data_IF_338859872686
#
_entry.id   IF_338859872686
#
_cell.length_a   1.000
_cell.length_b   1.000
_cell.length_c   1.000
_cell.angle_alpha   90.00
_cell.angle_beta   90.00
_cell.angle_gamma   90.00
#
_symmetry.space_group_name_H-M   'P 1'
#
loop_
_entity.id
_entity.type
_entity.pdbx_description
1 polymer ?
#
# COMPACT_ATOMS: atom_id res chain seq x y z
N UNK A 1 -15.71 18.47 3.65
CA UNK A 1 -15.77 17.11 4.95
C UNK A 1 -15.93 16.25 5.57
N UNK A 2 -16.96 16.22 5.29
CA UNK A 2 -16.63 14.05 5.90
C UNK A 2 -16.00 13.12 5.46
N UNK A 3 -15.70 13.19 4.51
CA UNK A 3 -14.42 12.48 3.77
C UNK A 3 -13.07 12.36 4.62
N UNK A 4 -12.60 13.90 4.84
CA UNK A 4 -12.03 14.18 5.52
C UNK A 4 -11.52 13.42 7.13
N UNK A 5 -13.29 13.59 7.75
CA UNK A 5 -12.96 13.25 8.72
C UNK A 5 -12.82 11.44 9.07
N UNK A 6 -13.31 11.08 8.12
CA UNK A 6 -13.26 9.62 8.08
C UNK A 6 -12.22 8.96 7.51
N UNK A 7 -11.15 9.82 7.16
CA UNK A 7 -9.81 9.32 6.42
C UNK A 7 -9.11 9.59 7.97
N UNK A 8 -9.27 11.05 8.58
CA UNK A 8 -8.83 11.09 9.93
C UNK A 8 -8.66 10.13 10.77
N UNK A 9 -10.04 9.89 11.08
CA UNK A 9 -10.51 8.99 11.84
C UNK A 9 -9.97 7.55 11.78
N UNK A 10 -9.83 7.30 10.74
CA UNK A 10 -9.27 5.70 10.31
C UNK A 10 -7.75 5.68 10.50
N UNK A 11 -7.04 6.63 9.72
CA UNK A 11 -5.56 6.93 9.96
C UNK A 11 -5.33 6.92 11.34
N UNK A 12 -6.09 7.65 12.66
CA UNK A 12 -5.53 8.01 13.65
C UNK A 12 -5.94 6.46 14.43
N UNK A 13 -6.97 5.17 13.92
CA UNK A 13 -7.43 4.13 14.99
C UNK A 13 -6.04 3.26 15.15
N UNK A 14 -6.17 2.68 16.32
CA UNK A 14 -5.70 1.72 17.39
C UNK A 14 -5.22 1.00 16.21
N UNK A 15 -5.97 -0.06 14.98
CA UNK A 15 -5.09 -0.52 13.61
C UNK A 15 -4.31 -0.01 12.78
N UNK A 16 -4.51 1.12 12.74
CA UNK A 16 -3.50 1.96 11.84
C UNK A 16 -2.66 2.66 12.80
N UNK A 17 -2.68 4.20 13.00
CA UNK A 17 -1.36 4.69 13.59
C UNK A 17 -1.18 5.15 15.07
N UNK A 18 -2.52 4.41 16.00
CA UNK A 18 -3.00 4.25 16.93
C UNK A 18 -2.76 5.62 17.81
N UNK A 19 -3.33 6.62 17.38
CA UNK A 19 -3.46 7.99 18.08
C UNK A 19 -4.69 8.18 18.99
N UNK A 20 -4.35 7.52 20.26
CA UNK A 20 -4.98 8.09 21.44
C UNK A 20 -5.80 9.68 21.74
N UNK A 21 -6.65 9.68 22.23
CA UNK A 21 -7.17 10.89 22.42
C UNK A 21 -8.22 11.88 21.52
N UNK A 22 -8.06 11.11 20.05
CA UNK A 22 -8.00 11.89 19.12
C UNK A 22 -9.56 11.56 19.05
N UNK A 23 -10.38 11.48 19.21
CA UNK A 23 -11.98 11.50 18.91
C UNK A 23 -12.61 12.27 18.01
N UNK A 24 -13.74 11.66 17.62
CA UNK A 24 -14.25 12.01 15.82
C UNK A 24 -15.05 13.77 16.01
N UNK A 25 -15.40 14.15 17.52
CA UNK A 25 -15.27 15.43 18.13
C UNK A 25 -14.75 16.41 17.72
N UNK A 26 -13.04 15.95 18.20
CA UNK A 26 -11.98 16.64 18.35
C UNK A 26 -11.57 16.79 16.43
N UNK A 27 -11.91 15.70 16.07
CA UNK A 27 -11.44 16.28 14.45
C UNK A 27 -12.51 16.67 13.69
N UNK A 28 -13.29 16.67 14.01
CA UNK A 28 -14.24 17.41 13.23
C UNK A 28 -13.93 18.86 13.62
N UNK A 29 -14.13 19.36 14.71
CA UNK A 29 -13.20 20.72 15.15
C UNK A 29 -12.30 21.07 14.26
N UNK A 30 -11.21 20.16 14.07
CA UNK A 30 -10.19 20.72 13.71
C UNK A 30 -10.05 20.93 12.18
N UNK A 31 -10.87 19.83 11.16
CA UNK A 31 -11.54 20.09 9.76
C UNK A 31 -12.09 21.67 10.06
N UNK A 32 -13.04 21.75 10.57
CA UNK A 32 -14.30 22.86 10.67
C UNK A 32 -13.48 23.66 10.98
N UNK A 33 -12.54 23.83 11.64
CA UNK A 33 -11.36 25.36 11.92
C UNK A 33 -9.91 25.42 10.90
N UNK A 34 -9.98 24.47 9.81
CA UNK A 34 -8.90 24.68 8.73
C UNK A 34 -7.19 24.15 9.27
N UNK A 35 -7.45 23.13 10.47
CA UNK A 35 -6.53 23.13 10.90
C UNK A 35 -6.10 21.50 10.53
N UNK A 36 -7.03 20.86 9.60
CA UNK A 36 -6.50 20.24 8.56
C UNK A 36 -7.27 19.89 7.12
N UNK A 37 -6.19 19.42 6.17
CA UNK A 37 -6.64 19.26 4.89
C UNK A 37 -6.34 17.74 4.82
N UNK A 38 -5.34 17.37 5.03
CA UNK A 38 -5.44 15.72 4.93
C UNK A 38 -4.95 15.02 6.51
N UNK A 39 -4.78 13.64 6.38
CA UNK A 39 -4.04 12.85 7.17
C UNK A 39 -2.86 13.69 7.75
N UNK A 40 -1.63 14.01 7.24
CA UNK A 40 -0.36 14.63 7.26
C UNK A 40 -0.31 15.99 8.27
N UNK A 41 -1.33 16.31 8.11
CA UNK A 41 -1.82 17.60 9.07
C UNK A 41 -1.67 17.24 10.57
N UNK A 42 -1.72 16.22 10.91
CA UNK A 42 -2.47 15.96 12.63
C UNK A 42 -0.16 16.00 13.00
N UNK A 43 0.67 15.60 12.47
CA UNK A 43 1.79 15.90 12.54
C UNK A 43 2.98 17.41 12.76
N UNK A 44 1.59 18.62 12.40
CA UNK A 44 1.95 19.77 12.62
C UNK A 44 1.52 20.20 14.05
N UNK A 45 -0.11 19.61 13.78
CA UNK A 45 -0.61 20.10 15.21
C UNK A 45 0.04 20.73 16.10
N UNK A 46 0.32 21.66 17.21
CA UNK A 46 0.44 21.99 18.26
C UNK A 46 -0.09 22.39 19.34
N UNK A 47 0.21 21.98 20.66
CA UNK A 47 -0.19 22.54 21.70
C UNK A 47 -0.97 23.39 22.11
N UNK A 48 -0.48 24.69 21.34
CA UNK A 48 -1.42 25.84 20.84
C UNK A 48 -2.88 25.53 20.14
N UNK A 49 -2.32 24.90 18.96
CA UNK A 49 -3.59 24.42 18.14
C UNK A 49 -4.55 23.98 18.89
N UNK A 50 -4.16 22.84 20.02
CA UNK A 50 -4.96 22.42 19.96
C UNK A 50 -6.16 23.24 21.37
N UNK A 51 -5.60 23.93 22.09
CA UNK A 51 -6.12 24.81 22.68
C UNK A 51 -7.29 25.76 22.49
N UNK A 52 -6.47 26.71 20.98
CA UNK A 52 -7.22 27.12 20.71
C UNK A 52 -8.27 26.88 19.54
N UNK A 53 -7.78 25.54 19.36
CA UNK A 53 -9.22 24.37 18.63
C UNK A 53 -10.26 24.75 19.21
N UNK A 54 -10.01 23.67 20.76
CA UNK A 54 -11.25 23.56 22.08
C UNK A 54 -11.85 24.90 22.39
N UNK A 55 -11.04 26.28 22.66
CA UNK A 55 -11.53 27.57 22.79
C UNK A 55 -13.07 27.74 21.97
N UNK A 56 -12.46 27.82 21.01
CA UNK A 56 -13.35 28.06 19.42
C UNK A 56 -14.57 27.16 19.36
N UNK A 57 -14.54 26.14 19.84
CA UNK A 57 -15.45 24.86 19.62
C UNK A 57 -16.24 25.08 20.97
N UNK A 58 -15.69 25.41 22.20
CA UNK A 58 -16.61 25.45 23.31
C UNK A 58 -17.49 26.47 22.82
N UNK A 59 -17.29 27.67 22.18
CA UNK A 59 -17.74 29.41 21.86
C UNK A 59 -18.60 28.85 20.71
N UNK A 60 -18.27 28.57 20.22
CA UNK A 60 -19.37 27.51 18.85
C UNK A 60 -20.72 26.82 19.22
N UNK A 61 -20.21 25.92 19.97
CA UNK A 61 -21.72 25.70 20.96
C UNK A 61 -22.18 25.93 22.28
N UNK A 62 -21.59 27.37 22.12
CA UNK A 62 -22.84 27.96 23.57
C UNK A 62 -22.14 27.46 24.78
N UNK A 63 -21.25 26.52 24.87
CA UNK A 63 -20.31 25.96 26.17
C UNK A 63 -19.38 27.20 27.17
N UNK A 64 -19.88 27.70 28.42
CA UNK A 64 -19.39 28.04 29.31
C UNK A 64 -17.54 27.54 29.39
N UNK A 65 -16.36 27.89 28.63
CA UNK A 65 -15.06 27.42 29.00
C UNK A 65 -14.79 26.41 29.60
N UNK A 66 -14.54 25.21 30.24
CA UNK A 66 -13.98 24.57 31.40
C UNK A 66 -12.72 24.64 31.31
N UNK A 67 -11.86 25.30 30.22
CA UNK A 67 -10.91 25.84 30.26
C UNK A 67 -10.30 26.37 31.91
N UNK A 68 -11.85 27.20 31.96
CA UNK A 68 -11.25 28.89 33.33
C UNK A 68 -12.09 28.31 34.69
N UNK A 69 -12.08 27.17 34.72
CA UNK A 69 -12.31 27.09 36.30
C UNK A 69 -11.26 27.09 37.31
N UNK A 70 -11.41 28.07 37.89
CA UNK A 70 -10.09 28.12 39.29
C UNK A 70 -8.88 28.91 38.27
N UNK A 71 -8.42 29.52 37.32
CA UNK A 71 -7.54 30.47 36.44
C UNK A 71 -6.22 29.35 35.96
N UNK A 72 -6.60 28.16 35.99
CA UNK A 72 -5.58 27.23 35.32
C UNK A 72 -6.59 26.34 34.02
N UNK A 73 -5.89 26.48 32.99
CA UNK A 73 -6.08 26.24 31.74
C UNK A 73 -5.55 24.19 32.22
N UNK A 74 -6.88 23.88 31.58
CA UNK A 74 -6.34 22.05 31.86
C UNK A 74 -6.02 21.99 30.76
N UNK A 75 -4.10 21.41 30.40
CA UNK A 75 -3.54 21.61 29.38
C UNK A 75 -3.47 19.84 28.99
N UNK A 76 -3.92 19.25 30.25
CA UNK A 76 -3.07 17.32 30.06
C UNK A 76 -3.41 16.94 29.09
N UNK A 77 -5.01 16.56 28.70
CA UNK A 77 -5.31 16.11 27.71
C UNK A 77 -4.83 16.23 26.72
N UNK A 78 -4.62 18.08 25.62
CA UNK A 78 -3.66 18.31 24.14
C UNK A 78 -2.48 17.26 24.79
N UNK A 79 -1.57 17.63 25.99
CA UNK A 79 -0.54 17.33 26.02
C UNK A 79 -0.34 15.79 25.96
N UNK A 80 -1.39 15.13 26.04
CA UNK A 80 -1.54 13.59 26.31
C UNK A 80 -1.84 12.95 24.48
N UNK A 81 -2.43 14.03 23.70
CA UNK A 81 -2.76 14.20 22.54
C UNK A 81 -1.51 14.66 21.50
N UNK A 82 -0.64 15.65 21.96
CA UNK A 82 0.42 15.35 20.99
C UNK A 82 1.68 14.58 20.82
N UNK A 83 1.89 14.34 22.60
CA UNK A 83 2.14 12.71 22.63
C UNK A 83 1.94 11.62 21.97
N UNK A 84 0.55 11.52 21.76
CA UNK A 84 0.53 10.35 21.41
C UNK A 84 0.44 10.54 19.41
N UNK A 85 0.31 11.45 19.07
CA UNK A 85 1.08 12.08 17.90
C UNK A 85 1.98 11.49 17.88
N UNK A 86 2.74 12.30 18.65
CA UNK A 86 4.69 11.96 18.84
C UNK A 86 5.27 10.65 18.61
N UNK A 87 4.24 9.51 18.90
CA UNK A 87 4.64 8.01 19.62
C UNK A 87 4.02 7.58 18.06
N UNK A 88 3.50 7.88 17.68
CA UNK A 88 2.76 7.44 15.94
C UNK A 88 3.45 7.09 14.68
N UNK A 89 4.75 8.57 15.20
CA UNK A 89 5.40 8.57 14.09
C UNK A 89 6.56 7.22 13.55
N UNK A 90 6.84 6.78 14.82
CA UNK A 90 7.47 5.56 14.93
C UNK A 90 6.26 4.03 14.41
N UNK A 91 6.67 3.57 13.31
CA UNK A 91 4.83 2.92 12.35
C UNK A 91 5.36 1.34 12.21
N UNK A 92 4.90 0.41 11.80
CA UNK A 92 5.62 -0.82 10.93
C UNK A 92 5.08 -0.57 9.49
N UNK A 93 5.49 -0.94 8.54
CA UNK A 93 4.91 -0.96 7.10
C UNK A 93 3.86 -1.25 6.52
N UNK A 94 3.18 -2.52 7.70
CA UNK A 94 1.94 -3.30 7.28
C UNK A 94 0.62 -1.96 7.86
N UNK A 95 0.79 -1.22 9.24
CA UNK A 95 0.55 -0.32 10.15
C UNK A 95 -0.15 1.21 8.95
N UNK A 96 0.95 1.30 8.52
CA UNK A 96 1.33 2.57 7.57
C UNK A 96 0.00 2.61 6.50
N UNK A 97 0.61 1.18 5.61
CA UNK A 97 -0.13 1.05 4.54
C UNK A 97 -1.93 1.08 4.74
N UNK A 98 -2.40 0.61 5.78
CA UNK A 98 -3.75 0.13 6.70
C UNK A 98 -3.90 1.34 6.89
N UNK A 99 -3.13 2.69 7.24
CA UNK A 99 -3.59 3.78 7.88
C UNK A 99 -4.03 4.80 6.45
N UNK A 100 -3.07 4.32 5.28
CA UNK A 100 -3.48 4.95 4.14
C UNK A 100 -4.77 5.25 3.77
N UNK A 101 -5.95 4.25 3.67
CA UNK A 101 -7.16 3.74 3.71
C UNK A 101 -7.29 3.39 2.03
N UNK A 102 -6.53 2.70 1.74
CA UNK A 102 -6.30 2.31 0.17
C UNK A 102 -7.92 1.16 0.30
N UNK A 103 -8.72 1.41 -0.81
CA UNK A 103 -9.83 0.85 -1.07
C UNK A 103 -9.54 -0.78 -1.23
N UNK A 104 -10.16 -1.60 -0.46
CA UNK A 104 -10.01 -3.19 -0.73
C UNK A 104 -8.69 -3.52 -0.01
N UNK A 105 -7.93 -2.68 0.79
CA UNK A 105 -7.18 -2.81 1.66
C UNK A 105 -6.99 -2.65 3.06
N UNK A 106 -7.30 -3.95 3.90
CA UNK A 106 -7.41 -4.18 5.27
C UNK A 106 -5.99 -4.86 5.52
N UNK A 107 -6.10 -5.30 7.25
CA UNK A 107 -5.35 -5.46 7.69
C UNK A 107 -4.15 -6.75 7.29
N UNK A 108 -4.93 -7.73 7.01
CA UNK A 108 -4.39 -8.38 6.16
C UNK A 108 -3.60 -8.51 4.85
N UNK A 109 -4.26 -7.47 4.51
CA UNK A 109 -3.69 -7.69 2.48
C UNK A 109 -2.48 -6.65 2.95
N UNK A 110 -2.59 -5.29 3.53
CA UNK A 110 -1.34 -4.94 4.04
C UNK A 110 -0.14 -5.26 5.10
N UNK A 111 -0.48 -6.26 5.63
CA UNK A 111 0.39 -6.59 5.74
C UNK A 111 1.20 -7.81 5.14
N UNK A 112 0.11 -8.15 3.92
CA UNK A 112 0.95 -9.14 3.01
C UNK A 112 1.91 -8.22 2.43
N UNK A 113 1.49 -6.91 1.57
CA UNK A 113 2.00 -6.13 1.10
C UNK A 113 3.53 -5.85 1.58
N UNK A 114 3.46 -5.70 2.93
CA UNK A 114 5.12 -5.72 3.92
C UNK A 114 5.39 -6.44 3.85
N UNK A 115 5.02 -7.83 4.11
CA UNK A 115 6.07 -9.12 3.97
C UNK A 115 6.85 -9.37 2.49
N UNK A 116 5.71 -9.12 1.44
CA UNK A 116 6.02 -9.38 0.29
C UNK A 116 7.68 -8.76 -0.02
N UNK A 117 6.88 -7.35 -0.47
CA UNK A 117 8.06 -6.02 -0.77
C UNK A 117 8.85 -5.41 0.06
N UNK A 118 8.25 -5.32 1.57
CA UNK A 118 9.62 -4.53 2.60
C UNK A 118 9.79 -3.39 2.88
N UNK A 119 9.52 -2.67 1.37
CA UNK A 119 9.94 -1.25 1.66
C UNK A 119 8.61 -0.39 0.55
N UNK A 120 8.63 0.50 1.63
CA UNK A 120 7.65 1.53 1.20
C UNK A 120 7.84 2.07 -0.49
N UNK A 121 9.33 2.42 -0.61
CA UNK A 121 9.75 3.22 -1.84
C UNK A 121 9.91 2.73 -2.77
N UNK A 122 9.71 0.94 -2.82
CA UNK A 122 9.40 -0.34 -3.44
C UNK A 122 8.05 -0.22 -4.31
N UNK A 123 7.05 -0.37 -3.24
CA UNK A 123 5.47 -0.12 -3.06
C UNK A 123 4.95 1.03 -3.84
N UNK A 124 5.43 2.19 -3.34
CA UNK A 124 4.64 3.66 -4.14
C UNK A 124 4.78 3.48 -5.70
N UNK A 125 5.43 3.02 -6.07
CA UNK A 125 5.93 3.37 -7.80
C UNK A 125 5.60 2.05 -8.50
N UNK A 126 5.22 0.94 -7.70
CA UNK A 126 4.93 -0.65 -8.72
C UNK A 126 3.65 -0.10 -9.60
N UNK A 127 3.51 -0.37 -10.35
CA UNK A 127 2.88 -1.06 -11.63
C UNK A 127 1.63 -2.03 -11.03
N UNK A 128 0.52 -1.53 -11.70
CA UNK A 128 -0.66 -2.42 -10.53
C UNK A 128 -0.66 -4.22 -11.18
N UNK A 129 0.06 -4.54 -12.26
CA UNK A 129 0.05 -5.80 -12.08
C UNK A 129 1.43 -6.52 -11.32
N UNK A 130 1.79 -5.96 -10.98
CA UNK A 130 2.92 -6.97 -10.59
C UNK A 130 2.23 -6.95 -8.60
N UNK A 131 1.16 -6.41 -8.08
CA UNK A 131 0.93 -6.70 -6.34
C UNK A 131 0.04 -8.24 -6.85
N UNK A 132 -0.47 -8.58 -8.03
CA UNK A 132 -1.12 -9.71 -8.09
C UNK A 132 0.00 -11.30 -7.69
N UNK A 133 0.83 -10.65 -7.71
CA UNK A 133 2.51 -11.72 -7.44
C UNK A 133 2.75 -11.51 -5.97
N UNK A 134 1.85 -11.43 -5.00
CA UNK A 134 1.18 -11.41 -3.46
C UNK A 134 -0.07 -12.52 -3.65
N UNK A 135 0.33 -13.57 -2.91
CA UNK A 135 -0.92 -14.40 -2.74
C UNK A 135 -2.10 -13.54 -2.00
N UNK A 136 -3.27 -14.23 -2.40
CA UNK A 136 -5.10 -13.66 -2.34
C UNK A 136 -5.04 -12.14 -3.20
N UNK A 137 -4.04 -11.38 -3.72
CA UNK A 137 -4.25 -10.14 -4.06
C UNK A 137 -4.48 -10.47 -5.30
N UNK A 138 -5.81 -9.91 -5.96
CA UNK A 138 -6.34 -10.11 -7.04
C UNK A 138 -6.74 -9.14 -8.16
N UNK A 139 -7.17 -9.18 -9.27
CA UNK A 139 -6.62 -8.18 -9.99
C UNK A 139 -7.60 -6.92 -9.58
N UNK A 140 -8.67 -7.41 -8.97
CA UNK A 140 -9.57 -5.86 -8.21
C UNK A 140 -8.82 -5.08 -7.17
N UNK A 141 -8.46 -5.67 -6.35
CA UNK A 141 -7.53 -5.13 -5.34
C UNK A 141 -6.22 -4.57 -5.94
N UNK A 142 -5.39 -5.41 -6.77
CA UNK A 142 -3.98 -4.69 -7.47
C UNK A 142 -4.50 -3.41 -8.13
N UNK A 143 -5.00 -3.47 -8.77
CA UNK A 143 -6.01 -2.07 -9.16
C UNK A 143 -6.12 -1.01 -8.48
N UNK A 144 -6.92 -1.05 -7.40
CA UNK A 144 -7.48 -0.22 -6.34
C UNK A 144 -5.80 0.14 -5.82
N UNK A 145 -5.26 -0.62 -5.36
CA UNK A 145 -3.82 0.15 -4.72
C UNK A 145 -3.04 0.69 -5.65
N UNK A 146 -2.89 0.50 -7.30
CA UNK A 146 -2.54 0.98 -7.96
C UNK A 146 -2.80 2.44 -8.54
N UNK A 147 -4.32 2.65 -8.87
CA UNK A 147 -5.16 3.53 -9.03
C UNK A 147 -5.27 4.55 -7.48
N UNK A 148 -4.58 3.87 -6.32
CA UNK A 148 -4.77 4.94 -5.07
C UNK A 148 -3.12 5.53 -5.61
N UNK A 149 -2.00 4.92 -5.54
CA UNK A 149 -0.77 5.41 -5.74
C UNK A 149 -0.41 5.92 -7.44
N UNK A 150 -1.17 5.56 -8.40
CA UNK A 150 -0.93 6.72 -9.32
C UNK A 150 -1.74 7.97 -9.03
N UNK A 151 -2.16 8.57 -8.04
CA UNK A 151 -2.65 9.71 -7.35
C UNK A 151 -1.72 10.56 -7.43
N UNK A 152 -1.93 11.39 -8.15
CA UNK A 152 -0.38 12.96 -7.23
C UNK A 152 -0.74 13.35 -6.00
N UNK A 153 -1.79 13.12 -5.44
CA UNK A 153 -2.56 14.05 -4.25
C UNK A 153 -1.99 13.03 -3.49
N UNK A 154 -2.24 11.62 -3.61
CA UNK A 154 -1.78 10.68 -2.62
C UNK A 154 -0.27 10.41 -2.20
N UNK A 155 0.29 10.37 -3.54
CA UNK A 155 1.64 10.50 -3.28
C UNK A 155 2.04 11.85 -2.67
N UNK A 156 1.93 13.06 -2.59
CA UNK A 156 2.28 14.07 -1.89
C UNK A 156 1.71 13.75 -0.15
N UNK A 157 0.89 13.33 0.08
CA UNK A 157 0.60 13.18 1.44
C UNK A 157 1.02 11.93 1.31
N UNK A 158 1.76 11.14 1.18
CA UNK A 158 2.99 9.85 1.64
C UNK A 158 4.20 10.78 2.15
N UNK A 159 4.60 11.45 0.84
CA UNK A 159 5.93 13.08 1.02
C UNK A 159 5.68 13.34 2.34
N UNK A 160 4.71 13.92 2.62
CA UNK A 160 4.24 15.06 3.68
C UNK A 160 4.70 14.17 4.97
N UNK A 161 3.65 13.21 5.30
CA UNK A 161 4.07 12.13 6.18
C UNK A 161 5.42 11.70 6.43
N UNK A 162 6.60 11.25 5.36
CA UNK A 162 7.49 11.15 5.70
C UNK A 162 8.59 12.47 6.37
N UNK A 163 8.07 13.44 5.25
CA UNK A 163 8.50 14.83 5.87
C UNK A 163 8.58 15.28 7.04
N UNK A 164 7.31 15.35 7.86
CA UNK A 164 6.86 15.40 8.72
C UNK A 164 6.95 13.99 9.85
N UNK A 165 7.95 13.41 9.59
CA UNK A 165 8.74 12.64 10.70
C UNK A 165 8.56 11.37 10.90
N UNK A 166 7.00 10.84 9.92
CA UNK A 166 6.64 9.29 10.13
C UNK A 166 8.03 8.34 9.67
N UNK A 167 8.61 7.62 10.45
CA UNK A 167 9.32 6.51 9.82
C UNK A 167 9.14 5.10 10.11
N UNK A 168 9.33 4.04 9.19
CA UNK A 168 9.20 2.83 9.03
C UNK A 168 10.20 1.83 9.56
N UNK A 169 10.28 1.45 11.11
CA UNK A 169 11.07 0.79 11.45
C UNK A 169 11.63 -0.50 11.03
N UNK A 170 10.44 -0.92 10.32
CA UNK A 170 10.72 -2.77 9.91
C UNK A 170 11.05 -2.72 8.30
N UNK A 171 11.51 -1.75 7.75
CA UNK A 171 11.84 -1.99 6.32
C UNK A 171 12.94 -3.25 5.95
N UNK A 172 12.14 -4.32 5.21
CA UNK A 172 13.58 -5.06 4.56
C UNK A 172 13.03 -5.44 3.06
N UNK A 173 14.24 -6.08 2.49
CA UNK A 173 14.65 -6.78 1.33
C UNK A 173 13.09 -7.60 0.98
N UNK A 174 12.83 -7.51 -0.66
CA UNK A 174 11.52 -8.24 -0.97
C UNK A 174 11.67 -10.01 -0.98
N UNK A 175 10.59 -10.18 -0.76
CA UNK A 175 10.46 -11.70 -0.57
C UNK A 175 11.29 -12.16 -1.82
N UNK A 176 12.63 -13.74 -1.46
CA UNK A 176 13.20 -14.11 -2.70
C UNK A 176 11.70 -14.53 -3.97
N UNK A 177 10.64 -15.47 -2.92
CA UNK A 177 9.73 -16.05 -3.44
C UNK A 177 9.18 -14.90 -5.00
N UNK A 178 8.99 -13.66 -4.34
CA UNK A 178 9.11 -12.74 -5.78
C UNK A 178 9.29 -13.13 -6.86
N UNK A 179 10.71 -13.99 -7.13
CA UNK A 179 10.99 -13.94 -8.08
C UNK A 179 10.66 -15.28 -9.23
N UNK A 180 9.60 -16.23 -8.24
CA UNK A 180 8.83 -17.21 -9.00
C UNK A 180 7.98 -16.44 -9.63
N UNK A 181 8.41 -16.81 -11.30
CA UNK A 181 6.90 -15.78 -11.97
C UNK A 181 7.24 -14.26 -12.33
N UNK A 182 8.32 -13.91 -12.06
CA UNK A 182 8.97 -12.60 -12.48
C UNK A 182 9.07 -12.87 -13.94
N UNK A 183 8.28 -13.23 -14.98
CA UNK A 183 9.06 -13.37 -15.91
C UNK A 183 7.50 -12.72 -17.30
N UNK A 184 8.03 -12.31 -18.62
CA UNK A 184 7.02 -11.78 -19.40
C UNK A 184 5.54 -12.39 -19.76
N UNK A 185 5.40 -13.93 -19.58
CA UNK A 185 4.76 -14.72 -19.56
C UNK A 185 3.11 -14.75 -18.14
N UNK A 186 3.93 -14.60 -17.20
CA UNK A 186 3.03 -13.43 -16.04
C UNK A 186 2.89 -12.65 -16.28
N UNK A 187 3.26 -11.77 -16.59
CA UNK A 187 2.95 -10.21 -16.38
C UNK A 187 2.03 -10.45 -17.76
N UNK A 188 2.16 -11.24 -18.62
CA UNK A 188 1.04 -10.86 -19.83
C UNK A 188 -0.34 -11.64 -18.87
N UNK A 189 -0.34 -12.52 -18.10
CA UNK A 189 -1.43 -12.90 -18.09
C UNK A 189 -2.06 -12.46 -16.35
N UNK A 190 -1.08 -11.55 -15.75
CA UNK A 190 -1.59 -11.05 -14.74
C UNK A 190 -2.12 -9.42 -15.07
N UNK A 191 -2.24 -8.86 -16.74
CA UNK A 191 -2.48 -7.69 -17.01
C UNK A 191 -3.86 -8.05 -17.13
N UNK A 192 -4.43 -9.40 -17.56
CA UNK A 192 -5.96 -9.23 -17.83
C UNK A 192 -6.31 -9.06 -19.25
N UNK A 193 -5.75 -9.18 -20.17
CA UNK A 193 -5.54 -8.44 -21.42
C UNK A 193 -6.65 -9.77 -22.13
N UNK A 194 -7.76 -9.07 -22.67
CA UNK A 194 -9.23 -9.38 -23.35
C UNK A 194 -8.33 -10.57 -24.35
N UNK A 195 -9.12 -12.05 -24.09
CA UNK A 195 -8.86 -12.75 -25.01
C UNK A 195 -6.81 -13.55 -25.02
N UNK A 196 -6.65 -13.08 -23.64
CA UNK A 196 -5.44 -13.65 -24.07
C UNK A 196 -4.66 -14.36 -22.11
N UNK A 197 -4.97 -15.64 -22.61
CA UNK A 197 -4.87 -17.28 -21.46
C UNK A 197 -3.44 -16.93 -21.05
N UNK A 198 -3.56 -17.73 -20.17
CA UNK A 198 -1.79 -18.08 -19.49
C UNK A 198 -0.98 -18.79 -20.15
N UNK A 199 -2.03 -19.74 -21.16
CA UNK A 199 -1.30 -20.19 -22.16
C UNK A 199 -0.91 -19.38 -23.32
N UNK A 200 -1.59 -18.51 -23.95
CA UNK A 200 -1.19 -17.68 -24.85
C UNK A 200 -0.02 -16.78 -24.57
N UNK A 201 -0.10 -16.27 -23.24
CA UNK A 201 1.00 -15.48 -22.68
C UNK A 201 2.20 -16.28 -22.88
N UNK A 202 2.08 -17.36 -22.54
CA UNK A 202 3.44 -18.42 -22.53
C UNK A 202 3.86 -18.45 -24.07
N UNK A 203 3.21 -18.53 -24.69
CA UNK A 203 3.47 -18.15 -26.78
C UNK A 203 3.61 -17.32 -26.72
N UNK A 204 3.23 -15.99 -26.43
CA UNK A 204 4.42 -14.86 -26.65
C UNK A 204 5.42 -14.94 -25.61
N UNK A 205 5.39 -15.19 -24.87
CA UNK A 205 6.47 -14.37 -24.26
C UNK A 205 7.93 -15.72 -25.00
N UNK A 206 7.79 -16.95 -25.60
CA UNK A 206 8.53 -17.82 -26.04
C UNK A 206 8.62 -17.38 -27.57
N UNK A 207 7.81 -16.46 -28.19
CA UNK A 207 8.23 -15.68 -29.30
C UNK A 207 8.50 -14.52 -29.50
N UNK A 208 8.81 -13.64 -28.18
CA UNK A 208 9.26 -12.56 -28.06
C UNK A 208 9.69 -12.46 -26.90
N UNK A 209 11.56 -11.53 -27.41
CA UNK A 209 12.01 -11.58 -26.37
C UNK A 209 12.05 -10.81 -25.16
N UNK A 210 11.39 -9.50 -25.26
CA UNK A 210 11.01 -8.76 -24.21
C UNK A 210 9.44 -7.61 -24.90
N UNK A 211 8.91 -6.98 -23.90
CA UNK A 211 7.39 -6.38 -23.96
C UNK A 211 7.84 -5.35 -24.66
N UNK A 212 8.63 -4.53 -25.17
CA UNK A 212 9.14 -3.64 -26.41
C UNK A 212 8.42 -4.36 -28.06
N UNK A 213 9.44 -5.46 -28.03
CA UNK A 213 9.29 -5.93 -29.53
C UNK A 213 7.68 -6.73 -29.52
N UNK A 214 6.81 -6.94 -28.70
CA UNK A 214 5.69 -7.34 -28.48
C UNK A 214 4.94 -5.99 -29.02
N UNK A 215 5.02 -4.68 -28.37
CA UNK A 215 4.27 -3.63 -28.27
C UNK A 215 4.78 -3.31 -29.62
N UNK A 216 5.74 -3.64 -30.34
CA UNK A 216 6.52 -2.79 -31.66
C UNK A 216 5.99 -3.86 -32.90
N UNK A 217 5.02 -5.44 -32.59
CA UNK A 217 4.74 -6.10 -33.17
C UNK A 217 3.46 -5.90 -34.22
N UNK A 218 3.43 -6.50 -35.54
CA UNK A 218 2.12 -6.58 -35.99
C UNK A 218 1.02 -7.72 -35.53
N UNK A 219 -0.09 -7.57 -35.70
CA UNK A 219 -0.58 -8.75 -35.29
C UNK A 219 -0.97 -9.84 -36.33
N UNK A 220 0.21 -9.62 -37.01
CA UNK A 220 0.23 -11.30 -37.98
C UNK A 220 1.86 -11.90 -37.62
N UNK A 221 2.35 -11.32 -37.04
CA UNK A 221 3.63 -11.47 -35.80
C UNK A 221 2.64 -12.43 -34.62
N UNK A 222 1.54 -12.18 -34.07
CA UNK A 222 1.20 -12.82 -32.94
C UNK A 222 0.64 -14.20 -33.63
N UNK A 223 0.10 -14.05 -34.86
CA UNK A 223 -0.41 -15.38 -35.06
C UNK A 223 0.65 -16.15 -35.50
N UNK A 224 1.96 -15.84 -36.14
CA UNK A 224 3.03 -16.49 -36.06
C UNK A 224 3.33 -16.91 -35.30
N UNK A 225 3.43 -16.27 -33.60
CA UNK A 225 3.49 -17.27 -32.45
C UNK A 225 2.72 -17.96 -32.12
N UNK A 226 1.97 -18.60 -33.05
CA UNK A 226 0.56 -19.48 -32.31
C UNK A 226 -1.11 -18.89 -31.71
N UNK A 227 -0.47 -17.74 -31.61
CA UNK A 227 -2.27 -16.75 -31.42
C UNK A 227 -3.43 -17.57 -32.60
N UNK A 228 -4.47 -17.47 -31.96
CA UNK A 228 -5.84 -17.83 -32.83
C UNK A 228 -5.70 -16.08 -33.52
N UNK A 229 -5.91 -15.70 -34.90
CA UNK A 229 -6.21 -14.40 -35.39
C UNK A 229 -7.13 -13.72 -34.58
N UNK A 230 -8.42 -13.98 -33.95
CA UNK A 230 -9.19 -12.73 -33.10
C UNK A 230 -8.28 -12.92 -31.96
N UNK A 231 -7.26 -13.64 -31.51
CA UNK A 231 -6.60 -13.37 -29.95
C UNK A 231 -5.28 -11.98 -30.39
N UNK A 232 -4.69 -12.22 -31.25
CA UNK A 232 -4.12 -11.53 -32.05
C UNK A 232 -4.49 -9.95 -32.31
N UNK A 233 -5.12 -10.11 -33.08
CA UNK A 233 -6.31 -9.10 -33.34
C UNK A 233 -6.66 -8.44 -31.89
N UNK A 234 -6.92 -8.90 -31.05
CA UNK A 234 -7.37 -8.65 -29.95
C UNK A 234 -6.82 -7.45 -29.22
N UNK A 235 -5.23 -8.77 -29.11
CA UNK A 235 -4.35 -7.95 -28.22
C UNK A 235 -3.54 -6.81 -28.94
N UNK A 236 -3.45 -6.57 -30.23
CA UNK A 236 -2.82 -5.37 -31.24
C UNK A 236 -3.59 -4.07 -31.04
N UNK A 237 -5.37 -4.56 -30.92
CA UNK A 237 -5.98 -3.50 -30.80
C UNK A 237 -6.05 -2.98 -29.32
N UNK A 238 -5.40 -3.96 -27.97
CA UNK A 238 -5.32 -3.45 -26.90
C UNK A 238 -4.00 -2.54 -26.80
N UNK A 239 -2.82 -2.88 -27.89
CA UNK A 239 -1.41 -1.88 -27.65
C UNK A 239 -1.58 -1.06 -28.99
N UNK A 240 -2.40 -0.68 -29.07
CA UNK A 240 -2.90 0.61 -29.81
C UNK A 240 -3.72 1.98 -28.77
N UNK A 241 -3.65 0.91 -27.67
CA UNK A 241 -4.12 2.22 -26.33
C UNK A 241 -2.70 2.75 -25.87
N UNK A 242 -2.22 3.77 -25.72
CA UNK A 242 -1.44 4.30 -25.45
C UNK A 242 -0.57 4.09 -24.07
N UNK A 243 -2.26 4.09 -23.39
CA UNK A 243 -2.46 3.72 -21.90
C UNK A 243 -2.07 2.37 -21.52
N UNK A 244 -2.90 1.66 -22.06
CA UNK A 244 -2.07 -0.27 -22.45
C UNK A 244 -0.96 -0.61 -22.37
N UNK A 245 -0.47 0.02 -23.54
CA UNK A 245 1.31 -0.32 -24.04
C UNK A 245 2.42 0.37 -22.86
N UNK A 246 1.85 1.47 -22.78
CA UNK A 246 2.73 2.06 -21.81
C UNK A 246 2.64 1.24 -20.17
N UNK A 247 1.60 0.85 -19.82
CA UNK A 247 1.40 -0.14 -19.00
C UNK A 247 1.87 -1.34 -19.05
N UNK A 248 2.17 -1.99 -19.90
CA UNK A 248 3.39 -3.35 -19.82
C UNK A 248 4.57 -2.91 -20.10
N UNK A 249 4.89 -1.88 -20.90
CA UNK A 249 6.05 -1.32 -20.97
C UNK A 249 6.55 -1.03 -19.43
N UNK A 250 5.91 -0.23 -18.62
CA UNK A 250 6.26 -0.05 -17.43
C UNK A 250 6.25 -1.18 -16.47
N UNK A 251 5.48 -2.46 -16.53
CA UNK A 251 5.36 -3.01 -15.79
C UNK A 251 6.90 -4.18 -16.01
N UNK A 252 6.75 -4.25 -17.26
CA UNK A 252 8.01 -5.07 -17.24
C UNK A 252 9.56 -4.38 -16.98
N UNK A 253 9.64 -3.13 -17.08
CA UNK A 253 10.17 -2.17 -16.67
C UNK A 253 10.47 -2.62 -14.95
N UNK A 254 9.38 -2.06 -14.69
CA UNK A 254 9.05 -2.42 -13.02
C UNK A 254 9.76 -3.98 -12.43
N UNK A 255 9.47 -4.71 -13.16
CA UNK A 255 10.05 -6.39 -13.14
C UNK A 255 11.01 -6.74 -12.74
N UNK A 256 11.93 -5.65 -13.99
CA UNK A 256 13.02 -6.21 -14.22
C UNK A 256 13.76 -5.67 -12.91
N UNK A 257 13.68 -4.09 -12.29
CA UNK A 257 13.98 -3.81 -11.41
C UNK A 257 13.98 -4.39 -10.28
N UNK A 258 12.66 -5.01 -10.12
CA UNK A 258 12.49 -5.66 -8.63
C UNK A 258 13.22 -6.75 -8.61
N UNK A 259 13.29 -7.91 -9.86
CA UNK A 259 14.28 -8.98 -9.51
C UNK A 259 15.65 -8.90 -9.54
N UNK A 260 16.24 -7.53 -9.87
CA UNK A 260 17.23 -7.18 -9.54
C UNK A 260 17.83 -6.78 -8.19
N UNK A 261 16.64 -6.55 -6.78
CA UNK A 261 16.67 -6.19 -5.77
C UNK A 261 16.41 -7.48 -4.93
N UNK A 262 15.86 -8.26 -5.79
CA UNK A 262 15.31 -9.84 -4.48
C UNK A 262 17.10 -10.07 -4.28
N UNK A 263 16.87 -10.67 -3.09
CA UNK A 263 17.98 -11.52 -2.43
C UNK A 263 18.48 -12.76 -2.89
N UNK A 264 19.59 -13.32 -3.57
CA UNK A 264 20.28 -14.78 -3.64
C UNK A 264 19.39 -15.30 -2.79
N UNK A 265 18.69 -16.44 -3.48
CA UNK A 265 18.23 -17.43 -3.05
C UNK A 265 19.40 -18.20 -2.12
N UNK A 266 19.54 -17.88 -0.66
CA UNK A 266 20.23 -18.92 -0.08
C UNK A 266 19.74 -20.67 -0.27
N UNK A 267 20.61 -21.22 -1.53
CA UNK A 267 19.99 -22.46 -1.43
C UNK A 267 19.28 -23.10 0.01
N UNK A 268 18.16 -22.82 0.23
CA UNK A 268 17.10 -23.46 1.71
C UNK A 268 18.17 -24.85 1.14
N UNK A 269 18.88 -25.16 2.27
CA UNK A 269 19.57 -26.99 2.70
C UNK A 269 17.88 -27.28 3.07
N UNK A 270 17.49 -28.09 2.66
CA UNK A 270 16.33 -28.79 2.46
C UNK A 270 15.64 -29.14 3.88
N UNK A 271 14.89 -28.28 4.69
CA UNK A 271 15.19 -28.50 6.64
C UNK A 271 14.67 -29.98 6.81
N UNK A 272 14.92 -31.09 7.68
CA UNK A 272 14.42 -32.24 7.75
C UNK A 272 12.76 -32.06 7.69
N UNK A 273 12.06 -31.11 8.03
CA UNK A 273 10.78 -30.85 7.87
C UNK A 273 10.07 -30.43 6.41
N UNK A 274 10.93 -29.99 5.55
CA UNK A 274 10.59 -29.86 3.98
C UNK A 274 9.16 -30.66 3.61
N UNK A 275 8.28 -29.69 3.04
CA UNK A 275 7.10 -30.68 2.42
C UNK A 275 6.16 -31.31 3.49
N UNK A 276 6.69 -31.20 4.76
CA UNK A 276 5.93 -31.75 5.96
C UNK A 276 4.86 -30.57 6.54
N UNK A 277 3.28 -31.07 6.73
CA UNK A 277 2.57 -30.35 7.31
C UNK A 277 2.92 -30.79 9.06
N UNK A 278 3.11 -29.57 9.81
CA UNK A 278 4.04 -29.94 10.87
C UNK A 278 2.61 -29.30 12.04
N UNK A 279 1.46 -30.05 13.26
CA UNK A 279 0.74 -29.67 13.88
C UNK A 279 1.25 -29.50 15.48
N UNK A 280 1.66 -28.56 15.82
CA UNK A 280 1.89 -28.68 16.94
C UNK A 280 1.10 -28.44 17.90
N UNK A 281 1.11 -29.56 18.91
CA UNK A 281 -0.33 -29.94 19.84
C UNK A 281 1.07 -29.34 21.56
N UNK A 282 0.13 -28.82 21.94
CA UNK A 282 0.79 -28.37 23.21
C UNK A 282 1.37 -27.09 23.75
N UNK A 283 2.21 -27.09 24.65
CA UNK A 283 2.67 -25.04 25.15
C UNK A 283 4.08 -25.84 24.46
N UNK A 284 4.63 -24.86 23.49
CA UNK A 284 6.34 -24.94 24.17
C UNK A 284 6.75 -24.26 24.41
N UNK A 285 8.07 -24.56 25.65
CA UNK A 285 8.92 -24.05 26.49
C UNK A 285 9.64 -23.39 25.89
N UNK A 286 9.96 -23.09 24.99
CA UNK A 286 11.23 -22.39 24.18
C UNK A 286 10.59 -20.78 23.07
N UNK A 287 9.39 -20.82 22.66
CA UNK A 287 8.56 -20.27 21.76
C UNK A 287 7.64 -20.30 21.70
N UNK A 288 6.72 -19.22 21.31
CA UNK A 288 5.14 -18.91 21.21
C UNK A 288 4.95 -19.75 19.94
N UNK A 289 3.10 -19.89 19.50
CA UNK A 289 2.86 -21.06 18.82
C UNK A 289 3.04 -19.97 17.43
N UNK A 290 3.00 -18.65 17.31
CA UNK A 290 3.29 -17.78 16.43
C UNK A 290 4.97 -17.46 15.76
N UNK A 291 5.80 -17.93 16.40
CA UNK A 291 6.93 -18.06 16.66
C UNK A 291 7.96 -19.32 15.70
N UNK A 292 6.52 -20.40 15.84
CA UNK A 292 6.79 -21.69 15.40
C UNK A 292 6.84 -21.99 14.21
#
# INVERSE_FOLDING_TARGET
PAQLVQAVFHFASRRAMDIDGLGERYIESLADFGYLQDVSDLYRLTLDDLLEMKRRAEERDGAVPETVKAGKVATKWADNLIAAIDRSRDTTLARFLYALGIEHVGESTAKALAQWFGDLALIRHLPWPLFKRVPDIGGEVARAIGHFLDQAGNQQVIDRLLERGVRIGDAHAPNPKLGDGLDLAALLADLEIPRVTPVRAAQLASAFADAEALVDAPAHAMVTAGLPTDSANALAAWLEDEANAGLLLRSAQAMNALRDRLPERSDDVAGPLEGKTVVLTGTLAAMGRDEA
#
